data_IF_927829359188
#
_entry.id   IF_927829359188
#
_cell.length_a   1.000
_cell.length_b   1.000
_cell.length_c   1.000
_cell.angle_alpha   90.00
_cell.angle_beta   90.00
_cell.angle_gamma   90.00
#
_symmetry.space_group_name_H-M   'P 1'
#
loop_
_entity.id
_entity.type
_entity.pdbx_description
1 polymer ?
#
# COMPACT_ATOMS: atom_id res chain seq x y z
N UNK A 1 1.07 10.74 6.05
CA UNK A 1 1.01 11.75 7.26
C UNK A 1 1.03 13.19 7.16
N UNK A 2 1.54 13.65 5.59
CA UNK A 2 1.66 14.76 5.96
C UNK A 2 0.34 15.19 5.32
N UNK A 3 -0.37 14.46 5.27
CA UNK A 3 -1.94 15.23 4.49
C UNK A 3 -2.73 15.16 6.04
N UNK A 4 -2.66 14.18 6.96
CA UNK A 4 -3.72 13.85 8.39
C UNK A 4 -4.46 13.26 8.03
N UNK A 5 -4.17 12.11 6.61
CA UNK A 5 -5.21 11.01 6.85
C UNK A 5 -5.04 9.88 7.34
N UNK A 6 -5.57 8.86 7.69
CA UNK A 6 -5.03 7.24 7.97
C UNK A 6 -5.88 6.44 6.49
N UNK A 7 -5.16 5.51 6.87
CA UNK A 7 -5.45 4.52 5.76
C UNK A 7 -6.50 3.94 6.66
N UNK A 8 -7.56 2.81 5.73
CA UNK A 8 -8.48 2.01 6.39
C UNK A 8 -7.81 0.97 6.77
N UNK A 9 -8.38 0.17 8.09
CA UNK A 9 -7.99 -1.18 8.75
C UNK A 9 -7.08 -2.24 7.25
N UNK A 10 -8.34 -2.38 6.52
CA UNK A 10 -8.15 -3.14 5.39
C UNK A 10 -6.85 -3.09 4.42
N UNK A 11 -6.95 -1.91 4.11
CA UNK A 11 -5.35 -1.14 3.37
C UNK A 11 -4.50 -1.54 3.69
N UNK A 12 -4.51 -1.23 5.59
CA UNK A 12 -3.01 -1.38 6.50
C UNK A 12 -2.92 -2.68 5.70
N UNK A 13 -3.93 -3.60 6.65
CA UNK A 13 -3.76 -5.32 6.33
C UNK A 13 -2.82 -5.73 4.97
N UNK A 14 -3.73 -5.50 4.02
CA UNK A 14 -3.40 -5.78 2.49
C UNK A 14 -1.37 -5.53 2.06
N UNK A 15 -1.08 -3.98 2.98
CA UNK A 15 -0.29 -3.69 2.80
C UNK A 15 0.82 -4.52 3.32
N UNK A 16 0.75 -4.56 5.04
CA UNK A 16 1.58 -5.45 5.89
C UNK A 16 1.66 -6.44 5.47
N UNK A 17 0.57 -7.56 4.90
CA UNK A 17 0.47 -8.18 4.56
C UNK A 17 1.48 -8.96 3.27
N UNK A 18 1.54 -7.81 2.28
CA UNK A 18 2.53 -7.44 0.52
C UNK A 18 3.81 -7.46 1.04
N UNK A 19 4.34 -6.22 2.08
CA UNK A 19 5.73 -6.17 2.16
C UNK A 19 5.79 -6.28 3.55
N UNK A 20 5.29 -6.70 3.95
CA UNK A 20 5.91 -7.04 5.82
C UNK A 20 5.71 -5.92 6.74
N UNK A 21 5.09 -6.03 7.74
CA UNK A 21 4.57 -5.00 8.91
C UNK A 21 5.25 -4.28 9.26
N UNK A 22 6.75 -4.23 9.16
CA UNK A 22 7.79 -3.83 9.25
C UNK A 22 8.49 -2.50 8.41
N UNK A 23 8.10 -2.74 6.93
CA UNK A 23 8.18 -1.84 6.31
C UNK A 23 7.27 -0.90 6.42
N UNK A 24 5.69 -1.63 6.26
CA UNK A 24 4.43 -1.07 6.38
C UNK A 24 4.63 0.03 7.56
N UNK A 25 5.44 -0.07 8.82
CA UNK A 25 5.07 0.60 9.67
C UNK A 25 6.45 1.95 9.38
N UNK A 26 7.36 1.95 8.54
CA UNK A 26 8.44 3.09 8.64
C UNK A 26 7.56 4.05 7.05
N UNK A 27 6.93 2.85 6.49
CA UNK A 27 5.64 4.32 5.36
C UNK A 27 4.62 4.84 5.94
N UNK A 28 4.13 4.38 7.19
CA UNK A 28 2.64 5.19 7.18
C UNK A 28 3.50 5.73 8.57
N UNK A 29 3.79 5.15 9.53
CA UNK A 29 4.24 6.18 10.58
C UNK A 29 5.12 6.99 10.74
N UNK A 30 6.59 6.86 9.62
CA UNK A 30 7.61 7.49 9.41
C UNK A 30 7.33 8.47 8.11
N UNK A 31 6.79 7.81 7.40
CA UNK A 31 6.18 8.77 6.26
C UNK A 31 7.86 8.55 5.35
N UNK A 32 8.26 7.38 5.44
CA UNK A 32 9.36 6.87 4.24
C UNK A 32 8.90 6.28 3.07
N UNK A 33 9.66 6.93 2.26
CA UNK A 33 10.43 6.23 0.58
C UNK A 33 10.47 4.98 0.76
N UNK A 34 10.32 3.93 0.16
CA UNK A 34 11.05 2.66 0.23
C UNK A 34 11.11 2.53 -1.65
N UNK A 35 12.51 2.15 -1.28
CA UNK A 35 13.10 1.44 -2.70
C UNK A 35 12.81 0.53 -3.20
N UNK A 36 12.59 0.60 -4.74
CA UNK A 36 12.31 -0.75 -5.36
C UNK A 36 12.91 -1.40 -4.98
N UNK A 37 14.45 -1.69 -5.23
CA UNK A 37 15.59 -2.72 -4.73
C UNK A 37 15.09 -3.12 -2.91
N UNK A 38 14.34 -2.28 -2.36
CA UNK A 38 14.32 -3.05 -0.71
C UNK A 38 12.55 -3.57 -0.97
N UNK A 39 11.84 -3.48 -1.86
CA UNK A 39 10.91 -4.28 -2.07
C UNK A 39 10.93 -5.26 -2.75
N UNK A 40 11.91 -5.46 -3.56
CA UNK A 40 12.18 -6.41 -4.19
C UNK A 40 12.92 -7.64 -2.94
N UNK A 41 13.64 -7.24 -2.91
CA UNK A 41 13.98 -8.38 -1.29
C UNK A 41 13.41 -8.94 -0.67
N UNK A 42 11.75 -8.39 0.11
CA UNK A 42 10.91 -8.77 0.83
C UNK A 42 9.81 -9.72 -0.22
N UNK A 43 10.26 -9.76 -1.64
CA UNK A 43 9.38 -10.78 -2.67
C UNK A 43 8.41 -9.71 -3.21
N UNK A 44 8.27 -8.84 -2.57
CA UNK A 44 7.00 -8.04 -3.27
C UNK A 44 6.63 -7.67 -4.78
N UNK A 45 8.15 -6.71 -5.18
CA UNK A 45 8.52 -7.11 -6.47
C UNK A 45 8.95 -8.08 -7.34
N UNK A 46 8.36 -9.00 -7.98
CA UNK A 46 9.09 -9.80 -9.07
C UNK A 46 10.68 -9.61 -9.56
N UNK A 47 10.65 -8.51 -10.07
CA UNK A 47 11.68 -7.99 -10.31
C UNK A 47 11.53 -6.56 -10.50
N UNK A 48 13.39 -5.75 -10.37
CA UNK A 48 13.57 -4.48 -10.72
C UNK A 48 14.20 -4.35 -11.77
N UNK A 49 14.21 -3.73 -12.95
CA UNK A 49 14.92 -3.68 -14.28
C UNK A 49 15.01 -1.89 -14.35
N UNK A 50 15.82 -1.86 -15.56
CA UNK A 50 15.78 -0.40 -16.39
C UNK A 50 14.77 -0.52 -17.22
N UNK A 51 14.22 1.18 -17.43
CA UNK A 51 12.94 1.05 -18.30
C UNK A 51 12.82 0.85 -19.36
N UNK A 52 13.99 0.71 -20.39
CA UNK A 52 13.99 -0.20 -21.67
C UNK A 52 13.81 -1.29 -21.46
N UNK A 53 14.46 -2.12 -20.57
CA UNK A 53 14.04 -3.56 -20.20
C UNK A 53 12.31 -3.95 -20.10
N UNK A 54 12.02 -2.94 -18.96
CA UNK A 54 9.87 -3.09 -18.29
C UNK A 54 9.61 -4.04 -19.49
N UNK A 55 9.18 -3.84 -20.63
CA UNK A 55 8.23 -4.65 -21.51
C UNK A 55 8.37 -5.85 -21.91
N UNK A 56 9.88 -6.25 -22.42
CA UNK A 56 10.10 -7.36 -22.34
C UNK A 56 9.98 -8.44 -21.09
N UNK A 57 10.70 -7.95 -20.24
CA UNK A 57 10.14 -8.54 -18.67
C UNK A 57 8.98 -9.31 -18.36
N UNK A 58 8.00 -7.86 -18.31
CA UNK A 58 6.69 -8.25 -18.62
C UNK A 58 5.56 -9.29 -19.43
N UNK A 59 6.35 -9.07 -20.84
CA UNK A 59 5.86 -10.03 -21.71
C UNK A 59 6.39 -11.51 -21.34
N UNK A 60 7.99 -11.53 -20.89
CA UNK A 60 8.20 -12.97 -20.22
C UNK A 60 7.62 -13.34 -19.53
N UNK A 61 6.81 -12.86 -18.58
CA UNK A 61 6.16 -12.83 -16.79
C UNK A 61 4.86 -13.51 -17.75
N UNK A 62 3.95 -12.92 -18.13
CA UNK A 62 2.87 -13.01 -19.32
C UNK A 62 2.65 -14.22 -20.07
N UNK A 63 3.61 -14.34 -20.72
CA UNK A 63 3.98 -15.84 -21.41
C UNK A 63 4.45 -16.87 -20.78
N UNK A 64 4.88 -16.89 -19.39
CA UNK A 64 4.90 -17.91 -18.47
C UNK A 64 3.72 -18.37 -17.77
N UNK A 65 2.93 -17.25 -17.39
CA UNK A 65 1.92 -17.41 -16.57
C UNK A 65 0.76 -18.05 -17.58
N UNK A 66 0.39 -17.78 -18.79
CA UNK A 66 -0.38 -18.30 -20.08
C UNK A 66 -0.19 -19.97 -20.18
N UNK A 67 0.77 -20.15 -19.91
CA UNK A 67 1.29 -21.61 -19.90
C UNK A 67 0.80 -22.84 -19.11
N UNK A 68 0.50 -22.12 -17.93
CA UNK A 68 0.22 -22.26 -16.42
C UNK A 68 -1.60 -22.90 -16.68
N UNK A 69 -1.98 -23.97 -16.27
CA UNK A 69 -3.55 -24.13 -16.32
C UNK A 69 -4.46 -23.33 -15.89
N UNK A 70 -5.38 -23.22 -17.09
CA UNK A 70 -6.20 -21.69 -16.35
C UNK A 70 -7.00 -21.66 -15.21
N UNK A 71 -7.63 -23.02 -15.17
CA UNK A 71 -8.56 -23.25 -13.94
C UNK A 71 -7.70 -23.41 -12.65
N UNK A 72 -6.40 -23.99 -12.45
CA UNK A 72 -5.98 -23.78 -11.23
C UNK A 72 -5.53 -22.39 -10.98
N UNK A 73 -4.85 -21.45 -12.12
CA UNK A 73 -4.95 -20.43 -11.68
C UNK A 73 -5.70 -19.33 -11.07
N UNK A 74 -6.78 -19.64 -11.92
CA UNK A 74 -8.13 -19.44 -11.51
C UNK A 74 -8.62 -19.15 -9.61
N UNK A 75 -8.51 -20.80 -9.34
CA UNK A 75 -8.95 -21.37 -8.16
C UNK A 75 -7.95 -20.93 -7.30
N UNK A 76 -6.41 -20.83 -7.55
CA UNK A 76 -5.29 -20.46 -6.33
C UNK A 76 -5.59 -19.00 -6.19
N UNK A 77 -6.16 -17.76 -7.35
CA UNK A 77 -6.12 -16.48 -7.22
C UNK A 77 -7.40 -16.30 -6.43
N UNK A 78 -8.48 -17.20 -6.31
CA UNK A 78 -9.42 -16.80 -5.46
C UNK A 78 -9.25 -17.05 -4.03
N UNK A 79 -8.29 -18.13 -4.04
CA UNK A 79 -8.45 -18.73 -2.87
C UNK A 79 -7.06 -17.64 -2.12
N UNK A 80 -6.11 -17.22 -2.48
CA UNK A 80 -5.67 -16.31 -2.19
C UNK A 80 -6.19 -14.88 -1.89
N UNK A 81 -6.85 -14.63 -2.20
CA UNK A 81 -7.79 -13.59 -2.36
C UNK A 81 -8.81 -13.83 -1.06
N UNK A 82 -9.59 -14.82 -1.00
CA UNK A 82 -10.29 -15.03 0.58
C UNK A 82 -9.26 -15.07 1.71
N UNK A 83 -7.92 -15.75 1.59
CA UNK A 83 -7.54 -15.88 2.70
C UNK A 83 -6.64 -14.11 3.24
N UNK A 84 -7.02 -13.31 2.57
CA UNK A 84 -6.53 -11.93 2.85
C UNK A 84 -7.46 -11.15 3.22
N UNK A 85 -8.78 -11.88 3.24
CA UNK A 85 -9.95 -11.47 3.58
C UNK A 85 -10.90 -11.50 4.97
N UNK A 86 -9.84 -12.30 5.15
CA UNK A 86 -10.74 -13.44 6.85
C UNK A 86 -10.24 -12.81 7.75
N UNK A 87 -11.01 -12.11 8.73
CA UNK A 87 -11.13 -11.28 10.31
C UNK A 87 -10.37 -10.22 10.66
N UNK A 88 -10.58 -9.04 9.35
CA UNK A 88 -10.10 -7.84 9.97
C UNK A 88 -11.07 -7.62 11.28
N UNK A 89 -10.57 -6.68 11.84
CA UNK A 89 -10.94 -6.31 13.00
C UNK A 89 -11.78 -4.81 12.28
N UNK A 90 -12.74 -4.64 12.86
CA UNK A 90 -13.55 -3.45 12.44
C UNK A 90 -12.50 -2.32 13.15
N UNK A 91 -12.63 -0.84 12.32
CA UNK A 91 -11.97 0.52 13.07
C UNK A 91 -12.58 1.20 11.92
N UNK A 92 -13.81 1.08 11.93
CA UNK A 92 -14.27 2.34 10.90
C UNK A 92 -14.38 3.45 11.99
N UNK A 93 -14.50 3.53 13.08
CA UNK A 93 -14.56 4.65 14.47
C UNK A 93 -13.14 5.52 14.51
N UNK A 94 -12.26 4.51 14.38
CA UNK A 94 -10.92 5.40 14.29
C UNK A 94 -10.46 5.98 12.73
N UNK A 95 -11.57 5.82 11.99
CA UNK A 95 -11.45 6.12 10.17
C UNK A 95 -11.58 7.28 10.49
N UNK A 96 -13.20 7.60 10.71
CA UNK A 96 -14.26 8.48 11.03
C UNK A 96 -13.54 9.62 12.61
N UNK A 97 -12.57 9.08 13.03
CA UNK A 97 -12.04 10.08 14.11
C UNK A 97 -11.22 10.80 13.26
N UNK A 98 -10.29 10.44 12.46
CA UNK A 98 -9.53 10.63 11.82
C UNK A 98 -9.61 11.90 10.56
N UNK A 99 -10.87 11.23 9.78
CA UNK A 99 -11.37 12.28 8.73
C UNK A 99 -12.19 13.26 9.37
N UNK A 100 -12.85 13.30 10.65
CA UNK A 100 -13.46 14.83 11.32
C UNK A 100 -12.79 15.60 12.08
N UNK A 101 -11.07 15.05 12.17
CA UNK A 101 -10.27 15.95 12.74
C UNK A 101 -10.26 17.33 12.20
N UNK A 102 -9.65 18.02 12.48
CA UNK A 102 -9.47 19.56 12.56
C UNK A 102 -7.75 19.53 11.73
N UNK A 103 -7.14 18.41 12.09
CA UNK A 103 -5.71 17.69 11.82
C UNK A 103 -5.69 17.53 10.02
N UNK A 104 -7.23 16.73 9.83
CA UNK A 104 -7.18 16.26 7.97
C UNK A 104 -7.52 17.25 7.63
N UNK A 105 -8.30 18.37 8.14
CA UNK A 105 -8.70 19.76 7.46
C UNK A 105 -7.41 20.65 7.20
N UNK A 106 -6.79 21.18 7.94
CA UNK A 106 -5.61 21.59 7.72
C UNK A 106 -4.09 21.04 7.20
N UNK A 107 -4.51 19.29 6.83
CA UNK A 107 -3.30 18.66 6.12
C UNK A 107 -4.18 19.29 4.54
N UNK A 108 -4.97 18.52 4.22
CA UNK A 108 -5.76 19.03 2.85
C UNK A 108 -5.79 20.57 2.64
N UNK A 109 -5.77 21.76 3.25
CA UNK A 109 -5.48 23.09 3.30
C UNK A 109 -3.93 23.31 2.81
N UNK A 110 -3.27 22.46 3.35
CA UNK A 110 -2.07 22.84 3.33
C UNK A 110 -1.67 22.27 1.86
N UNK A 111 -1.81 21.12 1.68
CA UNK A 111 -2.01 20.18 0.55
C UNK A 111 -2.54 20.82 -0.94
N UNK A 112 -3.90 21.83 -0.77
CA UNK A 112 -4.28 22.52 -1.76
C UNK A 112 -3.24 23.45 -2.28
N UNK A 113 -2.91 23.81 -0.84
CA UNK A 113 -1.85 25.53 -1.17
C UNK A 113 -0.49 25.40 -1.27
N UNK A 114 -0.36 23.77 -1.55
CA UNK A 114 1.13 23.52 -2.36
C UNK A 114 1.93 24.08 -1.32
N UNK A 115 2.18 24.24 -0.18
CA UNK A 115 2.52 24.78 1.01
C UNK A 115 3.74 23.23 1.50
N UNK A 116 5.16 23.66 1.51
CA UNK A 116 6.12 22.84 1.89
C UNK A 116 6.19 22.43 3.40
N UNK A 117 5.39 23.77 4.52
CA UNK A 117 5.52 23.80 5.62
C UNK A 117 4.54 22.49 6.37
N UNK A 118 5.32 21.82 7.31
CA UNK A 118 3.96 20.58 8.11
C UNK A 118 3.36 21.71 8.91
N UNK A 119 1.63 21.16 8.22
CA UNK A 119 1.17 21.73 9.58
C UNK A 119 0.95 21.86 11.13
N UNK A 120 0.46 22.96 12.03
CA UNK A 120 0.45 22.16 13.43
C UNK A 120 -0.53 21.73 13.33
N UNK A 121 -0.14 20.51 13.67
CA UNK A 121 -0.72 19.26 14.53
C UNK A 121 -1.19 19.83 15.58
N UNK A 122 -2.70 19.36 16.01
CA UNK A 122 -3.40 19.50 17.44
C UNK A 122 -3.86 18.12 17.96
N UNK A 123 -3.86 17.65 17.05
CA UNK A 123 -4.03 15.54 17.82
C UNK A 123 -5.97 15.85 17.97
N UNK A 124 -6.48 16.53 17.42
CA UNK A 124 -7.71 17.16 17.38
C UNK A 124 -8.76 16.54 16.26
#
# INVERSE_FOLDING_TARGET
RTLGNCLSPLTLARIGGAIGVSIARRMVLLGEIVHAQELQQTGFLLKVVERDALDGEVEAVVTRAAENAPLTTRAVKEMLRRMSLEDLPHADELVEQVYGSEDFKRGVEAFMARTKKVPAWTGR
#
